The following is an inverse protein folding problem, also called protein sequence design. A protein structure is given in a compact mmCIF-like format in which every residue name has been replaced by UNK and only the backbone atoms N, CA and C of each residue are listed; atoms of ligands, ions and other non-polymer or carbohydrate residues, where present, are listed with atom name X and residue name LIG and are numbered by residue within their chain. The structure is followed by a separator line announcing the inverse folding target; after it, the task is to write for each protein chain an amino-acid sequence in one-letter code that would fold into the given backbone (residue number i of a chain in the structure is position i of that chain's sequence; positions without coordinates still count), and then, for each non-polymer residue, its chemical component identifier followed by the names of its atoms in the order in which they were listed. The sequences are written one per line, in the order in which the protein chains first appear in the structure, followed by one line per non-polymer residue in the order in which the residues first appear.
data_IF_802573995968
#
_entry.id   IF_802573995968
#
_cell.length_a   1.000
_cell.length_b   1.000
_cell.length_c   1.000
_cell.angle_alpha   90.00
_cell.angle_beta   90.00
_cell.angle_gamma   90.00
#
_symmetry.space_group_name_H-M   'P 1'
#
loop_
_entity.id
_entity.type
_entity.pdbx_description
1 polymer ?
#
# COMPACT_ATOMS: atom_id res chain seq x y z
N UNK A 1 -18.23 -54.59 13.80
CA UNK A 1 -17.79 -54.55 11.89
C UNK A 1 -18.68 -53.75 11.63
N UNK A 2 -18.39 -52.18 10.59
CA UNK A 2 -17.09 -51.22 10.31
C UNK A 2 -17.88 -50.10 10.47
N UNK A 3 -17.21 -49.23 11.25
CA UNK A 3 -16.38 -48.22 10.47
C UNK A 3 -16.36 -47.78 9.04
N UNK A 4 -17.06 -46.39 9.15
CA UNK A 4 -16.42 -45.75 7.82
C UNK A 4 -17.28 -44.21 8.21
N UNK A 5 -16.37 -43.30 8.25
CA UNK A 5 -15.33 -42.93 8.23
C UNK A 5 -15.04 -41.15 8.28
N UNK A 6 -14.24 -41.00 8.95
CA UNK A 6 -13.63 -39.39 9.20
C UNK A 6 -13.53 -39.04 7.85
N UNK A 7 -13.10 -37.35 7.42
CA UNK A 7 -12.50 -36.82 6.59
C UNK A 7 -13.48 -35.47 6.30
N UNK A 8 -13.41 -34.76 7.08
CA UNK A 8 -12.16 -33.43 6.33
C UNK A 8 -13.42 -32.50 5.35
N UNK A 9 -13.87 -31.45 5.60
CA UNK A 9 -14.20 -30.61 4.04
C UNK A 9 -14.88 -29.40 4.99
N UNK A 10 -13.91 -28.60 5.27
CA UNK A 10 -13.60 -27.51 5.95
C UNK A 10 -14.17 -26.50 4.52
N UNK A 11 -15.36 -25.71 4.55
CA UNK A 11 -15.54 -24.71 3.61
C UNK A 11 -16.01 -23.60 4.01
N UNK A 12 -14.71 -22.84 5.10
CA UNK A 12 -14.55 -21.81 5.49
C UNK A 12 -14.30 -20.50 4.17
N UNK A 13 -15.18 -19.74 3.58
CA UNK A 13 -14.58 -18.71 2.66
C UNK A 13 -15.57 -17.78 3.51
N UNK A 14 -15.09 -17.11 4.78
CA UNK A 14 -15.97 -16.01 5.55
C UNK A 14 -16.39 -14.67 4.24
N UNK A 15 -17.30 -14.75 4.71
CA UNK A 15 -18.82 -13.80 3.95
C UNK A 15 -18.24 -12.68 4.34
N UNK A 16 -18.18 -11.81 3.48
CA UNK A 16 -17.38 -10.14 3.75
C UNK A 16 -19.01 -9.46 4.22
N UNK A 17 -19.23 -9.06 5.24
CA UNK A 17 -20.45 -8.47 6.11
C UNK A 17 -20.02 -7.88 7.20
N UNK A 18 -19.76 -6.58 7.45
CA UNK A 18 -20.39 -5.82 8.14
C UNK A 18 -19.31 -5.33 9.49
N UNK A 19 -18.30 -4.57 9.24
CA UNK A 19 -18.55 -3.74 10.86
C UNK A 19 -18.21 -1.98 9.89
N UNK A 20 -19.17 -1.41 9.82
CA UNK A 20 -19.85 0.48 10.10
C UNK A 20 -19.14 1.21 11.25
N UNK A 21 -19.04 2.81 11.40
CA UNK A 21 -18.49 3.73 10.64
C UNK A 21 -17.36 4.67 11.94
N UNK A 22 -16.88 5.47 10.73
CA UNK A 22 -15.94 6.22 12.00
C UNK A 22 -15.14 6.94 11.44
N UNK A 23 -14.84 8.16 10.85
CA UNK A 23 -13.84 8.75 10.41
C UNK A 23 -13.90 9.83 11.85
N UNK A 24 -12.30 10.48 12.08
CA UNK A 24 -12.61 11.78 11.55
C UNK A 24 -11.17 11.73 10.99
N UNK A 25 -11.15 12.67 10.04
CA UNK A 25 -9.32 12.85 9.20
C UNK A 25 -8.25 13.61 9.95
N UNK A 26 -7.65 13.34 9.63
CA UNK A 26 -6.66 13.99 9.59
C UNK A 26 -5.78 14.30 8.29
N UNK A 27 -6.69 16.19 8.27
CA UNK A 27 -5.61 16.98 7.58
C UNK A 27 -3.98 16.93 8.06
N UNK A 28 -2.81 16.26 7.69
CA UNK A 28 -1.58 16.25 7.65
C UNK A 28 -1.38 17.51 8.01
N UNK A 29 -1.15 18.81 8.41
CA UNK A 29 -0.23 19.80 8.45
C UNK A 29 1.23 19.53 7.77
N UNK A 30 1.28 19.74 6.04
CA UNK A 30 2.13 20.36 5.61
C UNK A 30 3.12 21.68 6.04
N UNK A 31 4.49 21.59 6.45
CA UNK A 31 5.44 22.84 6.19
C UNK A 31 6.15 23.89 7.45
N UNK A 32 7.17 23.88 7.43
CA UNK A 32 8.12 24.01 6.64
C UNK A 32 9.29 23.49 6.54
N UNK A 33 9.60 23.56 4.64
CA UNK A 33 10.96 23.17 4.64
C UNK A 33 10.88 23.06 3.06
N UNK A 34 10.87 23.71 1.90
CA UNK A 34 11.38 23.08 0.59
C UNK A 34 10.23 23.73 -0.35
N UNK A 35 10.23 25.37 -0.83
CA UNK A 35 9.48 25.37 -2.06
C UNK A 35 9.72 24.69 -2.45
N UNK A 36 9.22 23.70 -3.58
CA UNK A 36 9.20 23.38 -4.85
C UNK A 36 7.63 23.09 -5.24
N UNK A 37 7.82 24.48 -6.30
CA UNK A 37 6.95 24.77 -6.56
C UNK A 37 6.29 24.27 -7.87
N UNK A 38 5.08 23.58 -8.17
CA UNK A 38 5.02 23.05 -9.41
C UNK A 38 5.82 22.01 -9.70
N UNK A 39 6.50 21.09 -9.16
CA UNK A 39 7.41 20.20 -9.34
C UNK A 39 7.20 18.81 -9.45
N UNK A 40 6.51 18.25 -10.33
CA UNK A 40 6.36 16.29 -10.33
C UNK A 40 7.59 16.05 -9.83
N UNK A 41 7.58 15.60 -8.70
CA UNK A 41 8.80 14.43 -8.11
C UNK A 41 9.19 13.38 -9.04
N UNK A 42 10.22 13.46 -9.00
CA UNK A 42 10.61 11.68 -9.29
C UNK A 42 10.35 11.05 -8.50
N UNK A 43 10.19 9.66 -9.09
CA UNK A 43 9.37 8.34 -7.99
C UNK A 43 10.56 8.07 -7.10
N UNK A 44 11.98 8.27 -6.87
CA UNK A 44 12.98 8.30 -5.95
C UNK A 44 12.81 9.16 -5.14
N UNK A 45 12.24 10.20 -5.42
CA UNK A 45 12.11 11.57 -4.29
C UNK A 45 11.11 11.65 -3.63
N UNK A 46 9.82 10.89 -4.25
CA UNK A 46 8.63 10.60 -3.28
C UNK A 46 8.89 9.70 -2.74
N UNK A 47 9.27 8.23 -2.93
CA UNK A 47 9.96 7.39 -2.29
C UNK A 47 10.79 7.78 -0.37
N UNK A 48 11.34 8.93 -0.98
CA UNK A 48 12.33 9.07 0.23
C UNK A 48 11.52 9.93 0.69
N UNK A 49 10.44 10.55 0.76
CA UNK A 49 10.05 11.28 1.51
C UNK A 49 8.74 10.41 2.33
N UNK A 50 8.25 9.39 1.38
CA UNK A 50 7.51 8.52 2.68
C UNK A 50 8.47 7.37 3.22
N UNK A 51 9.51 7.71 2.91
CA UNK A 51 10.43 6.81 3.74
C UNK A 51 10.57 7.78 5.31
N UNK A 52 10.00 8.83 5.45
CA UNK A 52 10.42 10.05 6.46
C UNK A 52 9.14 9.89 7.16
N UNK A 53 8.04 9.59 7.19
CA UNK A 53 7.10 9.21 7.31
C UNK A 53 6.49 8.03 7.87
N UNK A 54 7.04 6.93 7.42
CA UNK A 54 6.74 5.47 7.60
C UNK A 54 7.18 5.01 8.93
N UNK A 55 6.07 4.17 9.46
CA UNK A 55 5.89 3.90 10.82
C UNK A 55 6.36 2.82 11.27
N UNK A 56 6.79 2.01 12.15
CA UNK A 56 6.76 1.17 12.39
C UNK A 56 5.57 -0.33 11.96
N UNK A 57 4.33 0.00 11.99
CA UNK A 57 3.32 -0.78 10.61
C UNK A 57 3.27 -0.34 9.73
N UNK A 58 4.08 0.04 8.89
CA UNK A 58 4.25 0.66 7.32
C UNK A 58 4.10 -0.57 6.48
N UNK A 59 3.69 -1.48 6.01
CA UNK A 59 3.76 -2.09 4.59
C UNK A 59 4.31 -2.42 3.61
N UNK A 60 3.50 -1.30 3.55
CA UNK A 60 4.31 -0.99 2.04
C UNK A 60 4.21 0.71 1.72
N UNK A 61 4.79 1.03 0.71
CA UNK A 61 4.86 2.63 0.28
C UNK A 61 4.70 2.24 -1.17
N UNK A 62 3.78 3.10 -1.72
CA UNK A 62 3.61 3.03 -3.15
C UNK A 62 3.71 4.77 -3.63
N UNK A 63 4.54 4.68 -5.04
CA UNK A 63 4.37 6.15 -5.77
C UNK A 63 3.44 5.78 -7.36
N UNK A 64 2.71 6.33 -7.73
CA UNK A 64 1.62 6.20 -8.66
C UNK A 64 2.65 7.22 -10.03
N UNK A 65 3.07 6.81 -10.94
CA UNK A 65 3.40 8.01 -12.31
C UNK A 65 1.77 7.49 -13.17
N UNK A 66 1.13 8.74 -12.58
CA UNK A 66 -0.53 8.63 -13.42
C UNK A 66 -0.38 8.98 -14.82
N UNK A 67 0.70 9.42 -15.43
CA UNK A 67 1.45 9.84 -16.73
C UNK A 67 1.80 8.26 -17.39
N UNK A 68 2.40 8.00 -16.62
CA UNK A 68 3.25 7.13 -17.09
C UNK A 68 3.03 5.56 -16.80
N UNK A 69 1.76 5.28 -15.97
CA UNK A 69 1.54 3.94 -15.51
C UNK A 69 2.39 3.19 -14.70
N UNK A 70 3.19 3.81 -14.22
CA UNK A 70 4.49 2.99 -13.68
C UNK A 70 4.31 3.21 -12.04
N UNK A 71 4.21 2.38 -11.53
CA UNK A 71 3.96 2.18 -10.29
C UNK A 71 5.06 1.48 -9.18
N UNK A 72 5.50 2.14 -8.43
CA UNK A 72 7.14 2.19 -7.77
C UNK A 72 6.26 1.22 -6.22
N UNK A 73 6.75 0.42 -6.15
CA UNK A 73 6.09 -0.43 -4.42
C UNK A 73 7.25 -0.93 -3.50
N UNK A 74 7.35 -0.34 -2.18
CA UNK A 74 8.20 -0.50 -1.10
C UNK A 74 7.56 -1.43 -0.12
N UNK A 75 8.31 -2.83 0.36
CA UNK A 75 7.55 -3.54 1.08
C UNK A 75 7.97 -3.18 2.24
N UNK A 76 7.49 -3.53 3.57
CA UNK A 76 8.19 -3.45 5.11
C UNK A 76 9.24 -2.41 5.17
N UNK A 77 9.06 -1.17 4.67
CA UNK A 77 9.84 0.24 4.60
C UNK A 77 11.00 -0.55 4.12
N UNK A 78 11.62 -1.53 3.58
CA UNK A 78 12.76 -1.47 2.36
C UNK A 78 12.71 -0.82 1.46
N UNK A 79 13.01 0.38 1.85
CA UNK A 79 13.23 1.72 0.74
C UNK A 79 14.93 1.36 -0.33
N UNK A 80 15.83 0.38 -0.20
CA UNK A 80 16.79 0.03 -0.80
C UNK A 80 15.93 -0.62 -2.19
N UNK A 81 14.78 -1.59 -1.22
CA UNK A 81 14.51 -2.52 -2.34
C UNK A 81 13.11 -2.21 -3.21
N UNK A 82 13.02 -1.74 -4.32
CA UNK A 82 11.75 -1.00 -5.16
C UNK A 82 11.18 -2.05 -6.29
N UNK A 83 10.20 -2.24 -5.85
CA UNK A 83 9.29 -2.75 -7.29
C UNK A 83 8.59 -2.37 -7.71
N UNK A 84 9.05 -2.22 -9.41
CA UNK A 84 8.54 -1.49 -10.09
C UNK A 84 7.68 -2.20 -11.32
N UNK A 85 6.46 -1.59 -11.16
CA UNK A 85 5.29 -2.38 -12.28
C UNK A 85 4.96 -1.23 -12.98
N UNK A 86 4.74 -1.74 -14.35
CA UNK A 86 3.41 -0.79 -14.97
C UNK A 86 2.29 -1.22 -15.48
N UNK A 87 1.28 -0.55 -15.09
CA UNK A 87 0.20 -0.89 -15.53
C UNK A 87 0.01 -0.80 -17.14
N UNK A 88 -0.61 -2.30 -17.53
CA UNK A 88 -1.21 -2.17 -19.10
C UNK A 88 -2.24 -1.25 -19.42
N UNK A 89 -2.09 -0.86 -20.41
CA UNK A 89 -3.16 -0.22 -20.91
C UNK A 89 -4.52 -0.76 -20.91
N UNK A 90 -5.50 -0.21 -20.89
CA UNK A 90 -6.91 -1.44 -20.22
C UNK A 90 -7.00 -2.02 -22.32
#
# INVERSE_FOLDING_TARGET
MGRDGAGSGERQRAGWQDRSPGLPGRVGRAAPGGRHGNQTLAAGEALGLLQTVAQPGTQWSVVYGLTSGQVDVVMGRHYERVHTFRLGSP
#
